data_IF_832816427392
#
_entry.id   IF_832816427392
#
_cell.length_a   1.000
_cell.length_b   1.000
_cell.length_c   1.000
_cell.angle_alpha   90.00
_cell.angle_beta   90.00
_cell.angle_gamma   90.00
#
_symmetry.space_group_name_H-M   'P 1'
#
loop_
_entity.id
_entity.type
_entity.pdbx_description
1 polymer ?
#
# COMPACT_ATOMS: atom_id res chain seq x y z
N UNK A 1 -16.72 -2.51 -10.31
CA UNK A 1 -17.16 -4.01 -11.15
C UNK A 1 -17.94 -3.33 -12.58
N UNK A 2 -17.13 -4.38 -13.94
CA UNK A 2 -17.59 -3.97 -15.23
C UNK A 2 -19.35 -3.58 -15.37
N UNK A 3 -19.87 -4.96 -14.54
CA UNK A 3 -21.81 -4.85 -14.63
C UNK A 3 -22.24 -3.59 -14.15
N UNK A 4 -21.54 -2.87 -13.37
CA UNK A 4 -22.02 -1.60 -12.06
C UNK A 4 -21.28 -0.47 -12.24
N UNK A 5 -20.78 0.31 -13.37
CA UNK A 5 -19.65 1.62 -13.25
C UNK A 5 -19.90 2.57 -12.33
N UNK A 6 -21.03 2.80 -11.95
CA UNK A 6 -21.98 3.65 -11.28
C UNK A 6 -21.20 3.16 -9.58
N UNK A 7 -21.45 2.42 -9.09
CA UNK A 7 -21.07 1.04 -7.89
C UNK A 7 -19.45 0.65 -7.29
N UNK A 8 -19.43 1.31 -6.25
CA UNK A 8 -18.07 1.21 -5.69
C UNK A 8 -18.41 0.07 -4.41
N UNK A 9 -17.57 -0.64 -4.43
CA UNK A 9 -17.05 -1.66 -3.15
C UNK A 9 -16.33 -1.65 -2.05
N UNK A 10 -16.60 -1.67 -1.11
CA UNK A 10 -15.80 -1.38 -0.23
C UNK A 10 -15.43 -2.77 0.61
N UNK A 11 -14.40 -3.48 0.55
CA UNK A 11 -13.65 -4.52 1.07
C UNK A 11 -12.34 -4.61 2.04
N UNK A 12 -11.66 -5.57 2.29
CA UNK A 12 -10.39 -5.43 3.09
C UNK A 12 -9.41 -6.57 1.89
N UNK A 13 -8.22 -6.86 2.12
CA UNK A 13 -7.82 -8.08 1.96
C UNK A 13 -7.14 -9.24 3.13
N UNK A 14 -8.24 -9.94 2.48
CA UNK A 14 -8.42 -10.92 3.53
C UNK A 14 -7.30 -11.76 3.80
N UNK A 15 -6.42 -12.18 2.59
CA UNK A 15 -5.39 -12.95 2.02
C UNK A 15 -4.78 -12.71 0.72
N UNK A 16 -3.47 -12.43 1.17
CA UNK A 16 -2.19 -13.29 0.02
C UNK A 16 -1.63 -14.49 0.16
N UNK A 17 -1.70 -14.94 -1.25
CA UNK A 17 -1.38 -16.73 -0.86
C UNK A 17 0.14 -16.62 -1.00
N UNK A 18 0.46 -17.27 -0.20
CA UNK A 18 2.50 -17.14 0.63
C UNK A 18 2.67 -17.87 -1.02
N UNK A 19 2.31 -18.95 -1.60
CA UNK A 19 2.73 -19.82 -2.70
C UNK A 19 2.15 -19.65 -3.92
N UNK A 20 3.36 -19.06 -4.86
CA UNK A 20 3.19 -19.19 -5.93
C UNK A 20 3.43 -20.18 -6.82
N UNK A 21 2.71 -20.57 -7.95
CA UNK A 21 2.58 -22.02 -8.43
C UNK A 21 3.75 -22.31 -9.26
N UNK A 22 4.97 -21.63 -8.88
CA UNK A 22 5.93 -21.91 -9.45
C UNK A 22 6.98 -23.00 -8.51
N UNK A 23 6.16 -23.60 -7.35
CA UNK A 23 7.19 -24.49 -6.41
C UNK A 23 7.11 -25.46 -6.60
N UNK A 24 5.71 -25.78 -7.51
CA UNK A 24 5.44 -27.02 -7.67
C UNK A 24 6.20 -27.71 -9.41
N UNK A 25 7.02 -27.40 -10.07
CA UNK A 25 7.42 -27.59 -11.25
C UNK A 25 8.31 -28.71 -11.17
N UNK A 26 8.54 -30.00 -11.45
CA UNK A 26 8.98 -31.08 -11.53
C UNK A 26 10.19 -31.16 -12.25
N UNK A 27 10.61 -30.24 -13.41
CA UNK A 27 11.46 -29.85 -14.14
C UNK A 27 12.01 -28.50 -14.37
N UNK A 28 13.18 -29.10 -13.56
CA UNK A 28 14.11 -27.29 -12.98
C UNK A 28 14.58 -27.23 -14.97
N UNK A 29 14.36 -25.75 -14.93
CA UNK A 29 14.96 -25.22 -16.48
C UNK A 29 16.53 -25.14 -16.49
N UNK A 30 17.33 -26.06 -16.85
CA UNK A 30 18.81 -25.90 -17.37
C UNK A 30 19.28 -24.76 -18.55
N UNK A 31 18.78 -23.49 -17.86
CA UNK A 31 19.46 -22.59 -18.62
C UNK A 31 20.59 -22.43 -18.61
N UNK A 32 21.86 -23.36 -19.72
CA UNK A 32 22.99 -23.61 -19.90
C UNK A 32 23.43 -22.33 -20.90
N UNK A 33 22.97 -21.83 -21.26
CA UNK A 33 23.29 -20.40 -22.60
C UNK A 33 23.22 -19.23 -22.15
N UNK A 34 22.86 -18.52 -21.28
CA UNK A 34 23.36 -17.25 -20.77
C UNK A 34 22.05 -15.91 -21.52
N UNK A 35 20.89 -16.51 -21.44
CA UNK A 35 19.64 -16.24 -22.06
C UNK A 35 18.74 -15.96 -20.59
N UNK A 36 18.88 -14.45 -20.31
CA UNK A 36 18.01 -14.08 -19.39
C UNK A 36 16.34 -13.82 -19.39
N UNK A 37 15.89 -14.23 -19.59
CA UNK A 37 13.97 -14.06 -19.56
C UNK A 37 13.53 -13.66 -18.35
N UNK A 38 12.83 -12.60 -18.16
CA UNK A 38 12.11 -11.71 -17.24
C UNK A 38 10.96 -12.84 -17.72
N UNK A 39 10.48 -13.72 -16.14
CA UNK A 39 9.10 -13.89 -15.99
C UNK A 39 8.40 -13.52 -15.09
N UNK A 40 7.01 -13.10 -15.64
CA UNK A 40 6.01 -12.45 -14.50
C UNK A 40 5.61 -13.76 -13.81
N UNK A 41 5.44 -13.10 -12.22
CA UNK A 41 4.96 -14.33 -11.13
C UNK A 41 3.75 -13.27 -11.19
N UNK A 42 2.49 -14.27 -10.50
CA UNK A 42 1.36 -13.49 -10.42
C UNK A 42 0.95 -13.89 -9.38
N UNK A 43 0.29 -13.41 -8.24
CA UNK A 43 0.51 -13.71 -6.64
C UNK A 43 -0.74 -13.45 -6.65
N UNK A 44 -1.91 -14.57 -6.22
CA UNK A 44 -2.86 -14.19 -5.65
C UNK A 44 -3.34 -13.52 -4.87
N UNK A 45 -4.49 -12.59 -4.70
CA UNK A 45 -5.05 -12.08 -3.91
C UNK A 45 -6.69 -12.79 -3.64
N UNK A 46 -6.72 -12.30 -2.44
CA UNK A 46 -7.89 -12.75 -1.61
C UNK A 46 -8.86 -11.49 -1.05
N UNK A 47 -10.16 -11.21 -1.74
CA UNK A 47 -10.59 -9.73 -0.76
C UNK A 47 -11.88 -9.83 -0.82
N UNK A 48 -12.06 -9.84 0.89
CA UNK A 48 -13.45 -10.44 1.12
C UNK A 48 -14.37 -8.60 1.17
N UNK A 49 -15.63 -8.84 0.53
CA UNK A 49 -16.65 -7.48 0.70
C UNK A 49 -17.27 -7.17 2.11
N UNK A 50 -17.05 -6.16 2.32
CA UNK A 50 -17.97 -6.48 4.05
C UNK A 50 -19.42 -5.50 3.45
N UNK A 51 -19.38 -4.58 2.89
CA UNK A 51 -20.54 -3.70 2.25
C UNK A 51 -20.73 -3.74 0.68
N UNK A 52 -22.25 -3.52 0.22
CA UNK A 52 -22.59 -3.93 -0.97
C UNK A 52 -24.17 -3.50 -1.27
N UNK A 53 -24.79 -2.63 -2.49
CA UNK A 53 -25.90 -2.49 -2.59
C UNK A 53 -26.61 -3.54 -2.65
N UNK A 54 -28.03 -3.50 -1.64
CA UNK A 54 -28.85 -4.60 -1.76
C UNK A 54 -29.69 -4.87 -3.08
N UNK A 55 -29.72 -3.91 -3.67
CA UNK A 55 -30.15 -3.95 -5.18
C UNK A 55 -29.44 -4.52 -6.18
N UNK A 56 -28.45 -4.71 -5.94
CA UNK A 56 -26.99 -5.05 -6.94
C UNK A 56 -26.09 -6.36 -6.81
N UNK A 57 -26.87 -7.53 -6.66
CA UNK A 57 -26.20 -8.52 -5.96
C UNK A 57 -24.82 -9.11 -6.98
N UNK A 58 -23.95 -9.44 -6.26
CA UNK A 58 -22.31 -9.94 -6.79
C UNK A 58 -22.65 -11.25 -7.57
N UNK A 59 -22.37 -11.82 -9.01
CA UNK A 59 -22.09 -13.11 -9.21
C UNK A 59 -21.22 -13.58 -9.21
N UNK A 60 -20.56 -14.99 -9.13
CA UNK A 60 -19.35 -15.78 -9.44
C UNK A 60 -19.49 -15.32 -11.35
N UNK A 61 -17.94 -15.08 -11.46
CA UNK A 61 -17.72 -14.80 -13.04
C UNK A 61 -17.48 -13.20 -13.42
N UNK A 62 -17.72 -12.56 -12.62
CA UNK A 62 -17.51 -10.82 -12.46
C UNK A 62 -16.38 -10.50 -12.52
N UNK A 63 -16.04 -9.90 -13.56
CA UNK A 63 -15.08 -8.70 -13.66
C UNK A 63 -14.88 -7.45 -12.55
N UNK A 64 -13.31 -7.44 -12.31
CA UNK A 64 -13.40 -5.66 -11.82
C UNK A 64 -12.25 -5.37 -11.59
N UNK A 65 -12.17 -4.20 -12.02
CA UNK A 65 -10.67 -3.42 -11.46
C UNK A 65 -10.74 -2.94 -9.82
N UNK A 66 -9.41 -3.21 -9.21
CA UNK A 66 -9.48 -3.16 -7.63
C UNK A 66 -7.85 -2.41 -7.43
N UNK A 67 -8.28 -1.20 -6.87
CA UNK A 67 -7.08 -0.13 -6.05
C UNK A 67 -7.32 -0.64 -4.72
N UNK A 68 -6.18 -1.28 -4.00
CA UNK A 68 -5.60 -1.82 -3.08
C UNK A 68 -4.84 -0.40 -2.20
N UNK A 69 -5.07 0.42 -1.49
CA UNK A 69 -4.28 1.19 -0.22
C UNK A 69 -3.12 0.10 0.56
N UNK A 70 -2.09 0.43 0.01
CA UNK A 70 -0.59 -0.74 1.22
C UNK A 70 -0.31 0.19 2.42
N UNK A 71 -1.21 1.46 2.51
CA UNK A 71 -0.61 2.17 3.43
C UNK A 71 1.11 2.97 3.35
N UNK A 72 1.58 2.78 1.93
CA UNK A 72 2.40 3.21 2.02
C UNK A 72 2.49 4.75 1.48
N UNK A 73 2.98 5.34 2.50
CA UNK A 73 3.24 6.51 2.70
C UNK A 73 4.49 6.77 1.87
N UNK A 74 4.81 7.55 0.88
CA UNK A 74 6.47 7.86 0.47
C UNK A 74 6.64 8.77 1.61
N UNK A 75 7.53 8.29 2.62
CA UNK A 75 8.21 9.18 3.47
C UNK A 75 9.48 9.90 2.21
N UNK A 76 9.12 11.72 2.07
CA UNK A 76 9.99 12.34 1.91
C UNK A 76 10.91 11.66 1.84
N UNK A 77 12.04 11.94 1.15
CA UNK A 77 13.38 11.53 1.17
C UNK A 77 14.22 12.19 2.59
N UNK A 78 15.03 10.92 3.27
CA UNK A 78 15.03 11.52 4.80
C UNK A 78 15.67 12.65 4.55
N UNK A 79 16.40 12.82 3.68
CA UNK A 79 17.60 14.08 3.71
C UNK A 79 16.79 15.09 3.82
N UNK A 80 15.23 15.32 3.56
CA UNK A 80 14.16 16.64 3.66
C UNK A 80 13.67 16.46 5.18
N UNK A 81 13.86 15.48 6.15
CA UNK A 81 13.25 15.24 6.85
C UNK A 81 14.67 16.60 8.42
N UNK A 82 15.92 15.80 8.10
CA UNK A 82 16.74 16.58 8.15
C UNK A 82 16.84 17.76 8.39
N UNK A 83 16.04 18.32 7.51
CA UNK A 83 16.25 20.06 7.03
C UNK A 83 14.82 20.76 7.76
N UNK A 84 13.64 19.77 8.10
CA UNK A 84 12.28 20.13 8.45
C UNK A 84 12.48 20.11 10.36
N UNK A 85 13.22 19.22 10.63
CA UNK A 85 13.56 19.06 11.74
C UNK A 85 14.56 20.17 12.50
N UNK A 86 15.59 20.69 11.40
CA UNK A 86 16.45 21.98 11.90
C UNK A 86 15.75 23.20 11.88
N UNK A 87 14.62 23.44 10.89
CA UNK A 87 13.82 24.52 10.66
C UNK A 87 13.06 24.60 11.67
N UNK A 88 12.12 23.32 12.43
CA UNK A 88 11.80 23.24 13.53
C UNK A 88 12.36 24.28 15.08
N UNK A 89 13.85 23.00 15.07
CA UNK A 89 14.16 24.02 16.04
C UNK A 89 14.96 25.10 16.32
N UNK A 90 15.23 25.33 14.78
CA UNK A 90 15.92 27.09 14.46
C UNK A 90 14.29 28.37 14.82
N UNK A 91 13.21 27.79 14.69
CA UNK A 91 12.13 28.17 15.03
C UNK A 91 11.52 28.08 16.62
N UNK A 92 12.30 27.19 16.83
CA UNK A 92 12.08 27.10 18.95
C UNK A 92 13.07 27.67 19.95
N UNK A 93 12.90 28.85 19.66
CA UNK A 93 13.37 29.76 20.88
C UNK A 93 12.86 31.40 21.28
N UNK A 94 11.88 31.12 21.67
CA UNK A 94 10.71 32.36 22.60
C UNK A 94 9.25 31.72 23.56
N UNK A 95 9.26 30.58 23.89
CA UNK A 95 8.56 30.54 24.64
C UNK A 95 9.14 30.06 26.58
N UNK A 96 10.04 30.35 26.88
CA UNK A 96 10.42 30.54 28.15
C UNK A 96 11.32 31.78 28.47
N UNK A 97 11.67 32.85 28.41
CA UNK A 97 12.23 33.71 28.55
C UNK A 97 11.38 35.15 28.14
N UNK A 98 11.06 35.33 29.74
CA UNK A 98 9.36 36.04 30.19
C UNK A 98 9.01 35.97 31.15
N UNK A 99 9.40 36.05 32.28
CA UNK A 99 8.96 36.22 33.69
C UNK A 99 9.99 37.06 34.32
N UNK A 100 10.16 38.46 34.44
CA UNK A 100 11.01 38.97 34.58
C UNK A 100 10.51 39.49 36.20
N UNK A 101 11.52 38.97 37.28
CA UNK A 101 12.05 39.55 38.47
C UNK A 101 11.59 40.90 38.70
N UNK A 102 10.64 41.58 39.44
CA UNK A 102 10.08 42.62 39.77
C UNK A 102 9.38 43.26 41.12
N UNK A 103 10.61 42.98 41.72
CA UNK A 103 9.83 44.07 43.11
C UNK A 103 8.39 44.56 43.71
N UNK A 104 8.10 43.94 44.93
CA UNK A 104 8.27 44.36 45.95
C UNK A 104 7.91 43.37 47.18
#
# INVERSE_FOLDING_TARGET
MDTYPDVHWNGHVESIAQATGAEFSVLPSQNATGNWVKVVQRVPVRIAINDGPSDRPLRAGLSTEVKIDTGWHPRGPAFLQGVVAWARDAVAPAVHAGTIDGDR
#
